data_IF_337103023043
#
_entry.id   IF_337103023043
#
_cell.length_a   1.000
_cell.length_b   1.000
_cell.length_c   1.000
_cell.angle_alpha   90.00
_cell.angle_beta   90.00
_cell.angle_gamma   90.00
#
_symmetry.space_group_name_H-M   'P 1'
#
loop_
_entity.id
_entity.type
_entity.pdbx_description
1 polymer ?
#
# COMPACT_ATOMS: atom_id res chain seq x y z
N UNK A 1 28.66 17.88 -6.55
CA UNK A 1 26.96 17.69 -7.15
C UNK A 1 28.07 16.11 -7.44
N UNK A 2 27.83 15.16 -7.09
CA UNK A 2 28.16 13.76 -6.53
C UNK A 2 27.04 12.82 -5.84
N UNK A 3 26.60 13.40 -5.08
CA UNK A 3 25.24 12.34 -4.40
C UNK A 3 24.49 11.94 -5.29
N UNK A 4 23.77 12.44 -6.72
CA UNK A 4 22.14 12.67 -6.87
C UNK A 4 22.89 11.35 -8.44
N UNK A 5 23.65 10.97 -8.76
CA UNK A 5 23.69 10.15 -9.99
C UNK A 5 24.51 8.69 -9.25
N UNK A 6 24.25 8.26 -7.95
CA UNK A 6 24.49 7.29 -7.45
C UNK A 6 23.04 6.52 -6.74
N UNK A 7 21.88 7.29 -6.88
CA UNK A 7 20.52 6.79 -6.73
C UNK A 7 19.87 6.52 -7.81
N UNK A 8 19.87 6.85 -9.13
CA UNK A 8 19.50 6.62 -10.73
C UNK A 8 20.16 5.35 -10.79
N UNK A 9 21.40 4.88 -10.96
CA UNK A 9 22.23 3.87 -10.96
C UNK A 9 21.67 2.80 -10.37
N UNK A 10 21.49 2.41 -9.06
CA UNK A 10 20.96 1.84 -8.25
C UNK A 10 19.49 1.84 -8.55
N UNK A 11 18.48 2.44 -8.91
CA UNK A 11 16.83 2.44 -9.38
C UNK A 11 17.09 1.27 -11.03
N UNK A 12 18.39 1.51 -11.53
CA UNK A 12 18.49 0.77 -12.92
C UNK A 12 18.45 -0.33 -12.69
N UNK A 13 19.80 -0.71 -11.30
CA UNK A 13 20.14 -1.88 -11.56
C UNK A 13 18.99 -2.94 -10.71
N UNK A 14 18.35 -2.36 -9.90
CA UNK A 14 16.75 -3.24 -9.48
C UNK A 14 15.57 -3.23 -10.13
N UNK A 15 15.55 -2.61 -11.14
CA UNK A 15 14.22 -2.78 -12.24
C UNK A 15 15.23 -3.59 -13.70
N UNK A 16 16.35 -4.00 -13.71
CA UNK A 16 17.11 -4.80 -14.61
C UNK A 16 16.65 -6.32 -14.06
N UNK A 17 16.99 -6.08 -12.76
CA UNK A 17 17.24 -7.86 -11.96
C UNK A 17 15.32 -8.21 -12.08
N UNK A 18 14.47 -7.20 -11.77
CA UNK A 18 13.11 -7.50 -11.83
C UNK A 18 12.59 -8.08 -13.25
N UNK A 19 13.22 -7.46 -14.31
CA UNK A 19 13.15 -7.66 -15.42
C UNK A 19 13.24 -9.03 -15.76
N UNK A 20 14.28 -9.79 -15.11
CA UNK A 20 14.80 -11.22 -15.54
C UNK A 20 14.13 -12.03 -14.51
N UNK A 21 13.28 -11.70 -13.72
CA UNK A 21 12.27 -13.00 -12.96
C UNK A 21 11.09 -12.93 -13.99
N UNK A 22 10.22 -12.04 -14.59
CA UNK A 22 9.37 -12.15 -15.51
C UNK A 22 9.04 -12.92 -16.66
N UNK A 23 10.36 -13.53 -17.38
CA UNK A 23 9.92 -14.19 -17.88
C UNK A 23 9.67 -15.90 -17.97
N UNK A 24 10.35 -16.59 -16.87
CA UNK A 24 9.83 -18.03 -16.29
C UNK A 24 8.67 -17.91 -15.89
N UNK A 25 7.61 -18.30 -16.65
CA UNK A 25 6.19 -19.19 -16.55
C UNK A 25 5.20 -18.64 -17.31
N UNK A 26 5.17 -19.35 -18.39
CA UNK A 26 4.10 -19.31 -19.12
C UNK A 26 3.88 -20.66 -20.25
N UNK A 27 2.92 -21.61 -19.80
CA UNK A 27 2.20 -22.75 -20.14
C UNK A 27 1.65 -23.59 -19.48
N UNK A 28 0.21 -23.52 -19.15
CA UNK A 28 -0.48 -24.89 -18.86
C UNK A 28 -1.51 -24.83 -20.09
N UNK A 29 -1.51 -25.83 -20.48
CA UNK A 29 -2.75 -26.45 -21.33
C UNK A 29 -3.27 -27.78 -20.61
N UNK A 30 -4.62 -27.80 -20.87
CA UNK A 30 -5.89 -28.36 -20.75
C UNK A 30 -5.39 -29.78 -20.41
N UNK A 31 -5.66 -30.63 -20.01
CA UNK A 31 -6.00 -32.10 -20.05
C UNK A 31 -7.38 -32.64 -19.16
N UNK A 32 -8.31 -33.08 -19.22
CA UNK A 32 -9.43 -33.52 -18.59
C UNK A 32 -9.12 -35.30 -18.87
N UNK A 33 -9.78 -36.46 -18.12
CA UNK A 33 -10.05 -37.81 -18.63
C UNK A 33 -9.03 -38.73 -18.31
N UNK A 34 -9.47 -39.81 -17.50
CA UNK A 34 -9.13 -41.07 -17.52
C UNK A 34 -9.66 -41.77 -15.93
N UNK A 35 -10.60 -42.95 -16.30
CA UNK A 35 -11.74 -43.45 -15.51
C UNK A 35 -10.62 -44.79 -14.87
N UNK A 36 -11.00 -45.02 -13.30
CA UNK A 36 -11.32 -46.54 -13.09
C UNK A 36 -10.02 -47.50 -12.41
N UNK A 37 -10.34 -48.10 -11.30
CA UNK A 37 -9.44 -49.48 -11.53
C UNK A 37 -8.23 -49.52 -10.46
N UNK A 38 -8.29 -49.18 -8.68
CA UNK A 38 -7.97 -50.30 -7.85
C UNK A 38 -8.69 -50.12 -6.29
N UNK A 39 -10.01 -51.37 -6.40
CA UNK A 39 -11.03 -51.95 -5.33
C UNK A 39 -10.41 -53.25 -4.66
N UNK A 40 -9.10 -53.07 -4.27
CA UNK A 40 -8.71 -54.79 -3.61
C UNK A 40 -8.07 -54.13 -2.57
N UNK A 41 -8.17 -54.86 -1.21
CA UNK A 41 -7.41 -54.94 0.53
C UNK A 41 -7.55 -53.81 0.99
N UNK A 42 -8.48 -54.06 2.04
CA UNK A 42 -8.64 -54.41 3.54
C UNK A 42 -9.86 -53.61 4.04
N UNK A 43 -10.81 -54.85 3.94
CA UNK A 43 -12.16 -54.60 5.19
C UNK A 43 -12.63 -56.42 5.14
N UNK A 44 -12.13 -57.31 6.37
CA UNK A 44 -12.16 -58.21 6.64
C UNK A 44 -12.16 -58.76 7.90
N UNK A 45 -12.19 -58.65 8.82
CA UNK A 45 -12.93 -59.71 10.10
C UNK A 45 -12.07 -60.40 10.69
N UNK A 46 -12.19 -59.92 11.85
CA UNK A 46 -11.96 -60.76 13.52
C UNK A 46 -11.83 -62.43 13.48
N UNK A 47 -10.79 -62.66 14.10
CA UNK A 47 -10.97 -63.84 15.02
C UNK A 47 -10.13 -63.99 16.49
N UNK A 48 -9.93 -64.25 17.61
CA UNK A 48 -9.29 -64.62 18.73
C UNK A 48 -9.39 -66.45 18.42
N UNK A 49 -7.79 -67.17 18.85
CA UNK A 49 -9.23 -67.68 20.26
C UNK A 49 -8.07 -67.73 21.25
N UNK A 50 -8.28 -68.87 22.49
CA UNK A 50 -7.86 -68.88 23.31
C UNK A 50 -7.41 -69.94 23.82
N UNK A 51 -6.26 -70.00 24.99
CA UNK A 51 -6.10 -71.57 25.43
C UNK A 51 -5.28 -72.78 24.82
N UNK A 52 -4.53 -73.44 24.98
CA UNK A 52 -4.21 -73.98 26.88
C UNK A 52 -3.17 -74.90 26.64
N UNK A 53 -2.46 -75.26 28.17
CA UNK A 53 -1.71 -76.48 28.68
C UNK A 53 -0.13 -77.31 27.96
N UNK A 54 0.09 -77.61 28.89
CA UNK A 54 0.46 -78.80 29.83
C UNK A 54 2.19 -78.49 30.59
N UNK A 55 1.63 -78.73 32.18
CA UNK A 55 1.85 -79.81 33.09
C UNK A 55 3.55 -79.94 33.36
N UNK A 56 3.75 -79.84 34.72
CA UNK A 56 3.74 -81.22 36.01
C UNK A 56 4.47 -81.19 37.20
N UNK A 57 3.42 -80.69 38.17
CA UNK A 57 3.99 -81.40 39.53
C UNK A 57 5.11 -82.15 40.05
N UNK A 58 5.45 -81.11 40.93
CA UNK A 58 5.69 -82.15 42.44
C UNK A 58 6.06 -81.76 43.36
N UNK A 59 5.79 -81.13 44.71
CA UNK A 59 5.23 -81.51 45.85
C UNK A 59 6.63 -81.57 46.99
N UNK A 60 6.76 -81.06 48.25
CA UNK A 60 6.85 -81.31 49.72
C UNK A 60 8.36 -80.72 50.53
N UNK A 61 7.41 -79.82 50.96
CA UNK A 61 7.55 -80.10 52.59
C UNK A 61 9.37 -79.47 53.56
N UNK A 62 9.20 -78.07 54.04
CA UNK A 62 9.75 -77.66 54.99
C UNK A 62 10.96 -78.07 56.19
N UNK A 63 12.13 -76.99 56.18
CA UNK A 63 12.61 -76.62 57.50
C UNK A 63 13.96 -76.50 56.95
N UNK A 64 13.50 -74.94 57.52
CA UNK A 64 14.59 -73.99 58.96
C UNK A 64 16.14 -74.45 58.57
N UNK A 65 16.55 -72.87 58.88
CA UNK A 65 17.76 -72.23 59.46
C UNK A 65 18.93 -72.00 59.03
N UNK A 66 18.77 -70.34 58.46
CA UNK A 66 20.38 -69.34 58.82
C UNK A 66 21.74 -70.11 57.86
N UNK A 67 22.13 -69.59 57.41
CA UNK A 67 23.55 -68.86 57.45
C UNK A 67 24.11 -68.43 56.11
N UNK A 68 24.42 -67.15 55.80
CA UNK A 68 25.20 -66.77 55.24
C UNK A 68 24.60 -65.35 54.80
N UNK A 69 24.79 -64.38 55.53
CA UNK A 69 23.90 -63.01 55.75
C UNK A 69 25.72 -62.75 56.00
N UNK A 70 26.58 -61.73 54.97
CA UNK A 70 28.18 -61.31 54.92
C UNK A 70 28.43 -61.43 53.07
N UNK A 71 27.98 -60.76 52.16
CA UNK A 71 28.49 -60.28 50.98
C UNK A 71 27.66 -59.58 50.04
N UNK A 72 26.74 -59.60 50.25
CA UNK A 72 25.60 -58.78 49.29
C UNK A 72 24.86 -57.67 50.16
N UNK A 73 25.40 -56.83 50.87
CA UNK A 73 24.56 -55.75 51.20
C UNK A 73 25.47 -54.65 51.08
N UNK A 74 26.89 -54.64 50.28
CA UNK A 74 27.60 -53.47 50.01
C UNK A 74 27.96 -53.62 48.47
N UNK A 75 27.19 -54.62 47.27
CA UNK A 75 26.74 -54.53 46.11
C UNK A 75 25.72 -53.83 46.00
N UNK A 76 24.69 -54.28 46.74
CA UNK A 76 23.06 -53.47 46.51
C UNK A 76 23.48 -52.33 47.41
N UNK A 77 24.16 -51.59 48.15
CA UNK A 77 24.26 -50.06 47.98
C UNK A 77 24.92 -49.67 47.34
N UNK A 78 25.73 -49.93 46.50
CA UNK A 78 26.21 -49.17 45.58
C UNK A 78 25.57 -48.62 44.30
N UNK A 79 24.73 -49.87 43.70
CA UNK A 79 23.27 -50.33 42.46
C UNK A 79 22.77 -49.32 43.28
N UNK A 80 21.91 -49.62 44.12
CA UNK A 80 21.02 -48.34 44.03
C UNK A 80 21.18 -47.15 44.80
N UNK A 81 22.11 -46.33 45.00
CA UNK A 81 22.94 -45.28 44.78
C UNK A 81 22.93 -44.97 42.92
N UNK A 82 23.19 -45.82 42.36
CA UNK A 82 23.76 -45.73 40.70
C UNK A 82 22.39 -45.30 40.52
N UNK A 83 21.77 -45.95 40.66
CA UNK A 83 20.83 -46.12 39.56
C UNK A 83 19.38 -44.88 40.47
N UNK A 84 19.36 -44.16 41.55
CA UNK A 84 18.91 -43.00 42.06
C UNK A 84 19.78 -41.66 41.33
N UNK A 85 21.10 -41.83 41.01
CA UNK A 85 21.62 -40.81 40.39
C UNK A 85 21.46 -41.05 38.93
N UNK A 86 21.35 -42.16 37.93
CA UNK A 86 20.73 -42.18 37.21
C UNK A 86 19.73 -41.58 36.54
N UNK A 87 18.59 -41.85 37.95
CA UNK A 87 17.26 -41.41 37.69
C UNK A 87 17.65 -40.16 37.82
N UNK A 88 17.77 -39.48 38.20
CA UNK A 88 17.96 -37.76 38.14
C UNK A 88 18.40 -37.23 37.63
N UNK A 89 19.43 -37.63 36.75
CA UNK A 89 20.13 -37.45 35.67
C UNK A 89 19.16 -37.42 34.35
N UNK A 90 18.28 -38.48 34.53
CA UNK A 90 17.55 -38.73 33.43
C UNK A 90 16.19 -37.27 33.66
N UNK A 91 15.80 -37.39 34.38
CA UNK A 91 15.09 -36.46 35.04
C UNK A 91 15.03 -34.92 34.82
N UNK A 92 16.58 -34.73 34.89
CA UNK A 92 16.80 -33.21 34.81
C UNK A 92 16.66 -33.11 32.99
N UNK A 93 17.65 -34.09 32.53
CA UNK A 93 18.01 -34.24 31.41
C UNK A 93 16.51 -33.64 30.56
N UNK A 94 15.48 -34.22 31.04
CA UNK A 94 14.00 -34.53 30.79
C UNK A 94 13.45 -33.36 30.49
N UNK A 95 13.36 -32.57 31.74
CA UNK A 95 13.27 -30.89 31.94
C UNK A 95 13.60 -29.83 31.03
N UNK A 96 15.08 -30.18 30.99
CA UNK A 96 15.90 -29.23 30.30
C UNK A 96 15.38 -29.42 28.57
N UNK A 97 15.05 -30.65 28.44
CA UNK A 97 14.29 -31.08 27.23
C UNK A 97 12.99 -30.29 27.06
N UNK A 98 12.35 -30.58 27.49
CA UNK A 98 10.69 -29.99 27.64
C UNK A 98 11.48 -28.29 27.90
N UNK A 99 11.82 -27.77 28.40
CA UNK A 99 11.92 -26.17 28.71
C UNK A 99 12.16 -26.03 27.15
N UNK A 100 13.37 -26.52 26.62
CA UNK A 100 14.09 -26.08 25.09
C UNK A 100 13.10 -26.11 24.12
N UNK A 101 12.09 -26.69 24.12
CA UNK A 101 11.15 -26.87 23.25
C UNK A 101 9.58 -25.96 23.50
N UNK A 102 9.41 -25.63 24.50
CA UNK A 102 8.83 -24.75 24.92
C UNK A 102 9.29 -23.08 24.71
N UNK A 103 10.48 -22.89 24.79
CA UNK A 103 10.90 -21.90 24.28
C UNK A 103 10.90 -21.83 22.58
N UNK A 104 11.42 -22.78 22.11
CA UNK A 104 11.50 -22.79 20.54
C UNK A 104 9.93 -22.72 19.99
N UNK A 105 9.03 -22.82 20.69
CA UNK A 105 7.31 -23.02 19.94
C UNK A 105 6.99 -21.79 20.54
N UNK A 106 7.09 -20.74 21.44
CA UNK A 106 6.67 -19.51 21.66
C UNK A 106 7.71 -19.16 21.18
N UNK A 107 8.86 -18.74 20.46
CA UNK A 107 9.77 -17.86 19.82
C UNK A 107 9.38 -18.05 18.55
N UNK A 108 8.42 -19.44 18.14
CA UNK A 108 8.61 -19.35 16.47
C UNK A 108 7.00 -18.75 16.20
N UNK A 109 6.21 -18.64 17.28
CA UNK A 109 4.75 -18.13 17.13
C UNK A 109 5.18 -16.56 17.24
N UNK A 110 6.21 -15.86 17.65
CA UNK A 110 6.45 -14.50 17.85
C UNK A 110 6.99 -14.32 17.01
N UNK A 111 7.36 -15.17 16.34
CA UNK A 111 8.22 -14.81 14.64
C UNK A 111 6.89 -14.67 13.24
N UNK A 112 6.15 -16.06 13.40
CA UNK A 112 4.87 -16.26 13.03
C UNK A 112 3.76 -14.41 12.98
N UNK A 113 3.31 -14.36 14.40
CA UNK A 113 2.95 -13.09 14.27
C UNK A 113 3.55 -11.73 14.18
N UNK A 114 4.71 -11.54 13.93
CA UNK A 114 5.43 -10.26 13.63
C UNK A 114 5.49 -10.32 12.26
N UNK A 115 5.13 -11.38 11.54
CA UNK A 115 5.03 -11.68 10.20
C UNK A 115 3.99 -11.50 9.33
N UNK A 116 2.75 -11.95 10.43
CA UNK A 116 1.64 -11.39 10.09
C UNK A 116 1.34 -9.83 10.02
N UNK A 117 1.60 -9.51 11.09
CA UNK A 117 1.60 -7.98 11.45
C UNK A 117 2.64 -7.60 10.66
N UNK A 118 3.64 -7.33 10.20
CA UNK A 118 4.54 -6.52 8.99
C UNK A 118 3.74 -7.09 7.81
N UNK A 119 3.02 -7.94 7.43
CA UNK A 119 2.11 -8.02 5.57
C UNK A 119 1.09 -7.78 5.75
N UNK A 120 0.51 -7.78 7.01
CA UNK A 120 -0.75 -6.91 7.11
C UNK A 120 -0.84 -4.90 7.06
N UNK A 121 0.80 -4.73 7.86
CA UNK A 121 0.82 -3.55 7.55
C UNK A 121 1.52 -2.89 5.92
N UNK A 122 1.80 -3.75 5.37
CA UNK A 122 2.83 -3.67 3.92
C UNK A 122 1.05 -3.85 3.09
N UNK A 123 0.35 -4.33 3.21
CA UNK A 123 -0.89 -4.59 2.21
C UNK A 123 -1.65 -3.10 2.61
N UNK A 124 -2.08 -2.61 4.05
CA UNK A 124 -2.71 -1.31 3.91
C UNK A 124 -2.17 -0.16 3.77
N UNK A 125 -0.65 -0.30 3.44
CA UNK A 125 0.01 1.16 2.74
C UNK A 125 -0.07 0.43 1.26
N UNK A 126 -0.24 -0.46 1.13
CA UNK A 126 -0.10 -0.88 -0.43
C UNK A 126 -1.38 0.04 -1.30
N UNK A 127 -3.01 -0.33 -0.01
CA UNK A 127 -4.51 -0.42 -0.37
C UNK A 127 -4.47 1.49 -0.57
N UNK A 128 -3.58 1.83 0.94
CA UNK A 128 -3.81 3.39 1.03
C UNK A 128 -3.16 3.85 -0.22
N UNK A 129 -2.12 4.11 -0.54
CA UNK A 129 -1.25 4.06 -1.81
C UNK A 129 -1.97 4.24 -2.89
N UNK A 130 -2.53 3.26 -3.52
CA UNK A 130 -3.29 2.71 -4.54
C UNK A 130 -4.57 3.38 -4.48
N UNK A 131 -5.13 4.16 -3.03
CA UNK A 131 -6.17 4.88 -3.11
C UNK A 131 -5.62 6.64 -3.55
N UNK A 132 -4.89 6.67 -3.05
CA UNK A 132 -4.17 8.15 -3.24
C UNK A 132 -3.88 8.26 -4.91
N UNK A 133 -2.93 6.96 -5.58
CA UNK A 133 -2.86 7.08 -6.75
C UNK A 133 -4.32 7.20 -8.15
N UNK A 134 -5.50 6.76 -7.46
CA UNK A 134 -6.67 6.38 -8.36
C UNK A 134 -7.13 8.01 -7.84
N UNK A 135 -7.00 8.66 -6.89
CA UNK A 135 -7.32 9.84 -6.52
C UNK A 135 -6.92 11.15 -7.36
N UNK A 136 -5.11 11.14 -7.20
CA UNK A 136 -4.82 11.77 -8.08
C UNK A 136 -4.60 11.51 -9.46
N UNK A 137 -5.28 10.59 -10.22
CA UNK A 137 -5.98 10.68 -11.25
C UNK A 137 -6.95 10.75 -11.92
N UNK A 138 -8.08 11.47 -10.37
CA UNK A 138 -8.81 12.06 -11.07
C UNK A 138 -9.24 13.90 -10.38
N UNK A 139 -8.19 14.28 -10.73
CA UNK A 139 -8.22 15.89 -11.08
C UNK A 139 -8.47 15.82 -12.25
N UNK A 140 -9.46 16.48 -13.03
CA UNK A 140 -10.27 16.25 -14.16
C UNK A 140 -9.12 17.41 -14.60
N UNK A 141 -8.22 16.46 -15.85
CA UNK A 141 -7.74 17.27 -16.99
C UNK A 141 -8.25 17.77 -17.75
N UNK A 142 -7.88 19.32 -17.93
CA UNK A 142 -8.82 20.32 -18.06
C UNK A 142 -8.58 19.67 -19.96
N UNK A 143 -9.93 19.87 -20.27
CA UNK A 143 -10.28 19.65 -21.53
C UNK A 143 -9.48 20.35 -22.81
N UNK A 144 -9.38 19.59 -24.15
CA UNK A 144 -8.87 20.55 -25.21
C UNK A 144 -9.49 21.88 -25.30
N UNK A 145 -10.72 21.59 -25.06
CA UNK A 145 -11.77 22.98 -25.17
C UNK A 145 -11.63 23.96 -24.51
N UNK A 146 -11.79 23.63 -23.07
CA UNK A 146 -11.20 24.33 -21.79
C UNK A 146 -9.61 25.27 -22.63
N UNK A 147 -8.59 24.12 -22.38
CA UNK A 147 -7.25 24.66 -23.18
C UNK A 147 -7.25 26.02 -24.05
N UNK A 148 -8.22 25.46 -25.22
CA UNK A 148 -8.35 26.31 -26.30
C UNK A 148 -8.85 27.36 -25.62
N UNK A 149 -9.90 27.74 -25.17
CA UNK A 149 -10.21 28.95 -24.54
C UNK A 149 -9.75 29.77 -23.35
N UNK A 150 -8.56 29.01 -23.14
CA UNK A 150 -7.20 30.15 -22.47
C UNK A 150 -6.68 30.45 -23.22
N UNK A 151 -6.05 30.28 -24.19
CA UNK A 151 -4.84 30.53 -25.24
C UNK A 151 -5.49 31.56 -26.20
N UNK A 152 -7.37 31.11 -26.12
CA UNK A 152 -7.96 32.49 -27.39
C UNK A 152 -8.11 33.68 -26.38
N UNK A 153 -8.37 33.60 -24.45
CA UNK A 153 -8.61 34.70 -23.99
C UNK A 153 -7.16 35.38 -23.61
N UNK A 154 -6.09 34.59 -23.56
CA UNK A 154 -4.77 35.14 -23.48
C UNK A 154 -4.20 36.28 -24.98
N UNK A 155 -4.73 35.16 -26.20
CA UNK A 155 -4.27 36.22 -27.35
C UNK A 155 -5.28 37.41 -27.18
N UNK A 156 -6.24 37.34 -26.92
CA UNK A 156 -7.09 38.47 -26.63
C UNK A 156 -6.43 39.86 -25.90
N UNK A 157 -6.32 39.50 -24.95
CA UNK A 157 -5.58 40.22 -23.57
C UNK A 157 -4.39 40.67 -24.50
N UNK A 158 -3.57 40.04 -25.14
CA UNK A 158 -2.35 40.51 -26.14
C UNK A 158 -2.37 41.44 -27.13
N UNK A 159 -3.64 41.40 -27.41
CA UNK A 159 -4.15 42.50 -28.74
C UNK A 159 -4.70 43.73 -28.17
N UNK A 160 -5.58 43.38 -26.94
CA UNK A 160 -6.95 44.60 -26.79
C UNK A 160 -6.92 44.51 -24.92
N UNK A 161 -7.20 45.45 -24.25
CA UNK A 161 -7.19 45.54 -22.88
C UNK A 161 -9.33 44.84 -23.28
N UNK A 162 -9.69 43.99 -21.95
CA UNK A 162 -10.96 43.63 -21.65
C UNK A 162 -11.05 43.42 -20.39
N UNK A 163 -12.50 44.23 -19.68
CA UNK A 163 -12.68 43.68 -18.62
C UNK A 163 -13.26 42.29 -18.13
N UNK A 164 -13.12 41.71 -17.19
CA UNK A 164 -13.21 40.61 -16.88
C UNK A 164 -14.63 39.71 -17.73
N UNK A 165 -16.02 40.21 -17.63
CA UNK A 165 -17.00 39.95 -18.04
C UNK A 165 -16.73 40.08 -19.83
N UNK A 166 -16.21 41.04 -20.10
CA UNK A 166 -15.90 41.36 -21.69
C UNK A 166 -15.17 40.22 -22.19
N UNK A 167 -14.07 39.79 -21.51
CA UNK A 167 -13.40 38.78 -22.07
C UNK A 167 -14.59 37.21 -21.99
N UNK A 168 -15.53 37.40 -21.12
CA UNK A 168 -16.07 36.17 -20.97
C UNK A 168 -16.77 36.41 -22.13
N UNK A 169 -18.05 37.13 -22.08
CA UNK A 169 -18.46 37.46 -23.38
C UNK A 169 -17.95 37.33 -25.28
N UNK A 170 -17.09 37.74 -24.96
CA UNK A 170 -16.17 37.77 -26.27
C UNK A 170 -15.80 36.28 -26.56
N UNK A 171 -15.73 35.34 -25.63
CA UNK A 171 -15.14 34.34 -26.14
C UNK A 171 -16.91 33.43 -26.05
N UNK A 172 -17.59 33.71 -25.47
CA UNK A 172 -18.88 32.90 -26.01
C UNK A 172 -19.26 33.73 -27.34
N UNK A 173 -19.33 35.05 -27.94
CA UNK A 173 -19.01 35.21 -29.31
C UNK A 173 -18.38 34.15 -30.62
N UNK A 174 -17.44 34.03 -29.61
CA UNK A 174 -16.32 32.89 -30.32
C UNK A 174 -16.55 31.40 -30.43
N UNK A 175 -18.20 31.40 -29.76
CA UNK A 175 -18.76 30.21 -29.33
C UNK A 175 -18.19 28.95 -28.58
N UNK A 176 -17.16 29.65 -27.89
CA UNK A 176 -17.44 28.68 -26.63
C UNK A 176 -18.69 28.38 -25.79
N UNK A 177 -18.89 27.52 -24.85
CA UNK A 177 -19.98 27.49 -24.04
C UNK A 177 -19.40 28.07 -22.49
N UNK A 178 -20.51 29.11 -21.89
CA UNK A 178 -20.35 30.11 -20.84
C UNK A 178 -19.49 29.73 -20.33
N UNK A 179 -19.89 28.04 -19.82
CA UNK A 179 -19.13 27.64 -18.53
C UNK A 179 -17.18 27.09 -18.82
N UNK A 180 -17.39 27.08 -19.92
CA UNK A 180 -15.54 27.10 -20.95
C UNK A 180 -14.79 28.46 -20.76
N UNK A 181 -15.85 29.35 -21.29
CA UNK A 181 -15.18 30.81 -21.22
C UNK A 181 -15.17 31.20 -19.93
N UNK A 182 -15.89 31.08 -18.79
CA UNK A 182 -15.77 31.24 -17.56
C UNK A 182 -14.55 30.80 -17.12
N UNK A 183 -14.72 29.50 -16.73
CA UNK A 183 -13.40 28.80 -16.54
C UNK A 183 -11.89 28.99 -17.17
N UNK A 184 -11.87 29.32 -18.69
CA UNK A 184 -10.74 30.17 -18.94
C UNK A 184 -10.25 31.00 -18.31
N UNK A 185 -10.97 32.32 -18.07
CA UNK A 185 -11.12 33.90 -18.01
C UNK A 185 -10.83 33.59 -16.49
N UNK A 186 -11.70 32.74 -15.52
CA UNK A 186 -10.75 32.48 -14.05
C UNK A 186 -9.22 31.83 -14.20
N UNK A 187 -8.94 31.09 -15.11
CA UNK A 187 -7.93 29.72 -14.84
C UNK A 187 -6.69 30.87 -15.80
N UNK A 188 -6.44 32.11 -15.85
CA UNK A 188 -5.52 33.33 -16.25
C UNK A 188 -5.00 34.19 -15.51
N UNK A 189 -4.42 34.05 -15.21
CA UNK A 189 -3.31 35.15 -14.44
C UNK A 189 -3.11 36.36 -15.02
N UNK A 190 -4.00 37.30 -14.72
CA UNK A 190 -4.51 38.85 -15.27
C UNK A 190 -4.88 39.52 -14.05
N UNK A 191 -3.84 40.63 -14.28
CA UNK A 191 -4.10 42.08 -13.38
C UNK A 191 -5.41 43.17 -14.00
N UNK A 192 -6.57 42.69 -13.54
CA UNK A 192 -7.90 42.81 -13.68
C UNK A 192 -7.71 44.59 -13.27
N UNK A 193 -7.28 45.35 -12.97
CA UNK A 193 -6.81 46.61 -12.73
C UNK A 193 -6.28 47.01 -13.80
N UNK A 194 -5.11 46.51 -13.96
CA UNK A 194 -4.23 47.39 -14.97
C UNK A 194 -5.22 46.68 -16.42
N UNK A 195 -6.03 46.22 -16.23
CA UNK A 195 -6.54 45.87 -18.07
C UNK A 195 -7.59 46.94 -18.02
N UNK A 196 -8.04 47.64 -16.71
CA UNK A 196 -8.54 49.05 -16.96
C UNK A 196 -7.88 50.10 -17.50
N UNK A 197 -6.90 49.89 -16.61
CA UNK A 197 -5.77 51.43 -17.00
C UNK A 197 -5.48 50.96 -18.59
N UNK A 198 -5.13 49.80 -19.40
CA UNK A 198 -5.13 49.89 -20.50
C UNK A 198 -6.15 50.07 -21.16
N UNK A 199 -7.41 49.53 -20.81
CA UNK A 199 -8.24 50.38 -21.63
C UNK A 199 -9.18 51.45 -21.43
N UNK A 200 -8.22 52.58 -20.69
CA UNK A 200 -8.39 53.96 -20.30
C UNK A 200 -7.62 54.44 -21.21
N UNK A 201 -6.75 54.12 -21.14
CA UNK A 201 -5.71 55.08 -22.33
C UNK A 201 -5.97 54.41 -23.57
N UNK A 202 -6.35 53.20 -24.13
CA UNK A 202 -6.50 53.19 -25.44
C UNK A 202 -7.97 54.10 -25.36
N UNK A 203 -8.70 54.17 -24.60
CA UNK A 203 -10.02 55.09 -25.45
C UNK A 203 -9.55 56.75 -25.11
N UNK A 204 -8.77 56.90 -24.18
CA UNK A 204 -7.86 58.63 -24.70
C UNK A 204 -7.43 58.75 -25.96
N UNK A 205 -6.44 57.79 -26.26
CA UNK A 205 -6.27 57.55 -27.82
C UNK A 205 -6.89 57.57 -28.85
N UNK A 206 -8.10 57.32 -28.58
CA UNK A 206 -8.74 57.63 -29.76
C UNK A 206 -9.78 58.46 -29.98
N UNK A 207 -10.37 59.40 -28.62
CA UNK A 207 -10.89 60.08 -28.53
C UNK A 207 -11.39 61.02 -26.82
N UNK A 208 -11.52 62.36 -26.78
CA UNK A 208 -11.43 62.52 -25.56
C UNK A 208 -12.69 62.35 -24.38
N UNK A 209 -12.44 62.19 -23.47
CA UNK A 209 -13.39 61.94 -22.67
C UNK A 209 -13.13 62.89 -21.19
N UNK A 210 -14.28 63.39 -20.60
CA UNK A 210 -14.39 63.64 -19.08
C UNK A 210 -14.29 62.82 -18.02
N UNK A 211 -13.73 63.22 -16.72
CA UNK A 211 -13.21 61.95 -15.71
C UNK A 211 -14.53 61.14 -15.79
N UNK A 212 -16.10 61.86 -15.25
CA UNK A 212 -16.88 60.83 -15.55
C UNK A 212 -17.38 60.19 -16.04
N UNK A 213 -16.96 60.57 -17.03
CA UNK A 213 -17.59 60.31 -18.83
C UNK A 213 -16.63 58.70 -18.70
N UNK A 214 -15.68 58.42 -18.56
CA UNK A 214 -14.79 57.61 -18.79
C UNK A 214 -14.85 56.20 -17.53
N UNK A 215 -15.14 56.72 -16.47
CA UNK A 215 -15.63 56.00 -15.23
C UNK A 215 -16.16 55.28 -15.78
N UNK A 216 -17.87 55.92 -16.55
CA UNK A 216 -19.24 55.59 -16.79
C UNK A 216 -18.81 54.17 -18.16
N UNK A 217 -17.93 54.83 -19.08
CA UNK A 217 -16.82 54.12 -20.27
C UNK A 217 -17.07 53.08 -19.64
N UNK A 218 -15.84 52.69 -18.71
CA UNK A 218 -15.15 51.71 -18.24
C UNK A 218 -16.47 50.52 -17.27
N UNK A 219 -16.99 51.29 -16.94
CA UNK A 219 -18.00 49.99 -15.66
C UNK A 219 -18.95 49.79 -17.20
N UNK A 220 -19.44 50.18 -17.93
CA UNK A 220 -20.43 49.77 -19.05
C UNK A 220 -19.60 48.81 -19.48
N UNK A 221 -18.17 48.64 -20.14
CA UNK A 221 -17.37 47.61 -20.64
C UNK A 221 -17.14 46.62 -19.94
N UNK A 222 -17.58 46.27 -18.48
CA UNK A 222 -17.94 45.58 -17.30
C UNK A 222 -16.58 45.80 -15.93
N UNK A 223 -16.23 46.92 -15.87
CA UNK A 223 -14.95 47.24 -14.82
C UNK A 223 -15.69 47.81 -13.80
N UNK A 224 -15.26 46.61 -12.51
CA UNK A 224 -15.84 47.58 -11.42
C UNK A 224 -15.41 49.05 -11.01
N UNK A 225 -16.25 49.95 -10.59
CA UNK A 225 -16.36 51.56 -10.26
C UNK A 225 -14.78 52.02 -9.65
N UNK A 226 -14.45 50.66 -8.46
CA UNK A 226 -12.77 50.89 -8.05
C UNK A 226 -11.87 50.60 -9.36
N UNK A 227 -12.19 49.96 -9.85
CA UNK A 227 -11.26 49.82 -10.67
C UNK A 227 -11.02 50.64 -11.95
N UNK A 228 -12.40 50.77 -12.52
CA UNK A 228 -13.01 52.08 -13.19
C UNK A 228 -12.44 53.49 -12.72
N UNK A 229 -12.34 53.67 -11.35
CA UNK A 229 -12.28 55.34 -10.56
C UNK A 229 -10.73 54.91 -10.86
N UNK A 230 -9.86 53.70 -10.33
CA UNK A 230 -8.39 54.06 -10.35
C UNK A 230 -7.79 54.48 -12.01
N UNK A 231 -8.22 53.37 -12.81
CA UNK A 231 -7.97 53.60 -14.05
C UNK A 231 -7.58 55.00 -14.85
N UNK A 232 -8.81 55.51 -14.34
CA UNK A 232 -8.97 57.23 -14.69
C UNK A 232 -8.29 58.12 -14.09
N UNK A 233 -7.82 57.67 -12.66
CA UNK A 233 -6.93 58.58 -12.10
C UNK A 233 -5.47 58.54 -12.33
N UNK A 234 -5.38 57.50 -13.02
CA UNK A 234 -3.36 56.68 -13.49
C UNK A 234 -3.54 57.27 -14.74
N UNK A 235 -4.95 57.60 -15.49
CA UNK A 235 -4.60 58.66 -17.03
C UNK A 235 -4.23 60.01 -16.63
N UNK A 236 -4.76 60.20 -15.19
CA UNK A 236 -4.64 61.55 -15.33
C UNK A 236 -5.86 62.91 -15.39
N UNK A 237 -6.88 62.00 -14.99
CA UNK A 237 -8.08 63.08 -15.09
C UNK A 237 -9.00 63.03 -13.60
#
# INVERSE_FOLDING_TARGET
MTGFLGFIGLVLMVWGLIQLFKKAKRKKGLIKLGVGFVLFLIVGMVSTPVEENEVADKADTEVKAESEQEDTKAEAEEKAKAEEEAKAEAEEKAKAEEEAKAEAEEKAKAEEEAKAEAEEKAKAEAEEKAKAEEEAEKEPEMSVSQQNAIRQAESYLDYTAFSKSGLIDQLEFEGYPTEEAMFAVENIEVDWREQAVLQAESYLDYTAFSRSGLIDQLIFEGHSEADATYAVDQVGL
#
